data_IF_665629886902
#
_entry.id   IF_665629886902
#
_cell.length_a   1.000
_cell.length_b   1.000
_cell.length_c   1.000
_cell.angle_alpha   90.00
_cell.angle_beta   90.00
_cell.angle_gamma   90.00
#
_symmetry.space_group_name_H-M   'P 1'
#
loop_
_entity.id
_entity.type
_entity.pdbx_description
1 polymer ?
#
# COMPACT_ATOMS: atom_id res chain seq x y z
N UNK A 1 -10.14 26.55 6.62
CA UNK A 1 -8.99 25.70 6.00
C UNK A 1 -8.68 25.91 4.29
N UNK A 2 -7.55 25.79 3.89
CA UNK A 2 -6.97 26.05 2.35
C UNK A 2 -8.07 24.54 1.73
N UNK A 3 -7.97 24.97 0.29
CA UNK A 3 -8.98 24.14 -0.31
C UNK A 3 -7.46 22.80 -1.04
N UNK A 4 -7.62 22.03 -1.37
CA UNK A 4 -7.18 21.16 -1.66
C UNK A 4 -5.93 21.02 -2.99
N UNK A 5 -4.96 21.03 -3.44
CA UNK A 5 -4.74 21.23 -4.11
C UNK A 5 -5.20 20.64 -5.74
N UNK A 6 -5.14 20.17 -6.95
CA UNK A 6 -5.38 19.42 -7.86
C UNK A 6 -4.79 18.17 -7.73
N UNK A 7 -4.95 16.97 -8.35
CA UNK A 7 -5.03 15.90 -7.61
C UNK A 7 -4.50 15.52 -9.59
N UNK A 8 -3.26 15.85 -10.05
CA UNK A 8 -2.67 15.65 -11.44
C UNK A 8 -2.66 13.92 -11.82
N UNK A 9 -2.82 13.70 -12.85
CA UNK A 9 -3.36 12.22 -13.38
C UNK A 9 -2.13 11.29 -13.05
N UNK A 10 -0.98 11.61 -12.98
CA UNK A 10 0.17 11.23 -12.34
C UNK A 10 0.25 10.81 -10.80
N UNK A 11 0.29 11.59 -10.46
CA UNK A 11 -0.14 11.68 -8.90
C UNK A 11 -1.52 10.88 -8.62
N UNK A 12 -2.48 10.79 -9.33
CA UNK A 12 -3.36 9.55 -9.01
C UNK A 12 -2.89 8.66 -9.59
N UNK A 13 -2.20 8.04 -10.84
CA UNK A 13 -1.43 6.78 -10.91
C UNK A 13 -1.10 6.31 -9.76
N UNK A 14 0.19 7.02 -9.21
CA UNK A 14 0.95 6.70 -8.25
C UNK A 14 0.16 6.37 -7.09
N UNK A 15 -1.19 6.36 -6.89
CA UNK A 15 -1.96 6.05 -5.68
C UNK A 15 -2.61 4.81 -5.70
N UNK A 16 -3.35 4.42 -7.24
CA UNK A 16 -3.53 3.59 -7.42
C UNK A 16 -2.90 2.35 -8.09
N UNK A 17 -1.44 2.47 -8.19
CA UNK A 17 -0.35 1.78 -8.32
C UNK A 17 -0.38 1.19 -6.15
N UNK A 18 -0.25 2.43 -5.62
CA UNK A 18 0.39 2.14 -4.29
C UNK A 18 -1.20 1.05 -3.94
N UNK A 19 -2.08 1.78 -4.11
CA UNK A 19 -3.58 0.93 -3.21
C UNK A 19 -3.29 -0.74 -3.67
N UNK A 20 -3.02 -1.15 -5.42
CA UNK A 20 -2.62 -2.52 -5.79
C UNK A 20 -1.79 -2.86 -5.02
N UNK A 21 -0.14 -2.29 -4.44
CA UNK A 21 0.55 -2.83 -4.44
C UNK A 21 0.09 -3.51 -2.49
N UNK A 22 -0.47 -2.26 -2.37
CA UNK A 22 -1.20 -2.66 -0.61
C UNK A 22 -2.45 -3.63 -0.65
N UNK A 23 -2.86 -3.69 -1.60
CA UNK A 23 -3.75 -5.20 -1.57
C UNK A 23 -3.04 -6.21 -2.03
N UNK A 24 -2.00 -6.25 -2.65
CA UNK A 24 -0.67 -7.62 -3.09
C UNK A 24 -0.37 -8.37 -2.22
N UNK A 25 0.30 -7.30 -1.18
CA UNK A 25 0.77 -7.27 -0.07
C UNK A 25 -0.23 -7.89 1.25
N UNK A 26 -0.98 -7.56 1.17
CA UNK A 26 -2.15 -8.10 2.26
C UNK A 26 -2.89 -9.43 1.42
N UNK A 27 -2.94 -9.51 0.34
CA UNK A 27 -3.51 -10.44 0.12
C UNK A 27 -2.37 -11.86 0.23
N UNK A 28 -1.20 -11.96 -0.45
CA UNK A 28 -0.02 -12.59 0.10
C UNK A 28 -0.09 -12.90 1.60
N UNK A 29 0.29 -11.72 2.50
CA UNK A 29 -0.24 -12.10 3.73
C UNK A 29 -1.33 -13.17 4.43
N UNK A 30 -2.24 -13.06 3.74
CA UNK A 30 -3.60 -13.55 4.26
C UNK A 30 -3.48 -14.87 3.66
N UNK A 31 -3.28 -14.93 2.24
CA UNK A 31 -2.71 -16.29 2.01
C UNK A 31 -2.00 -17.41 2.34
N UNK A 32 -0.87 -16.96 2.69
CA UNK A 32 0.08 -17.55 3.41
C UNK A 32 -0.47 -17.73 4.85
N UNK A 33 -0.72 -16.73 5.53
CA UNK A 33 -1.71 -16.80 7.17
C UNK A 33 -2.67 -18.40 7.19
N UNK A 34 -3.31 -18.50 5.90
CA UNK A 34 -4.37 -19.35 5.90
C UNK A 34 -3.46 -21.02 5.45
N UNK A 35 -2.75 -20.39 4.30
CA UNK A 35 -1.73 -22.07 4.22
C UNK A 35 -1.33 -22.35 5.28
N UNK A 36 -0.34 -21.99 6.11
CA UNK A 36 0.10 -22.25 7.16
C UNK A 36 -0.65 -22.65 8.78
N UNK A 37 -2.16 -22.05 8.31
CA UNK A 37 -2.82 -22.66 9.74
C UNK A 37 -3.20 -24.13 8.83
N UNK A 38 -3.51 -24.06 7.98
CA UNK A 38 -4.15 -25.68 7.38
C UNK A 38 -2.92 -26.60 7.00
N UNK A 39 -1.69 -26.13 7.25
CA UNK A 39 -0.50 -27.64 7.04
C UNK A 39 -0.05 -27.28 8.70
N UNK A 40 -1.08 -26.51 9.83
CA UNK A 40 -0.20 -26.97 11.11
C UNK A 40 -1.64 -26.71 11.75
N UNK A 41 -2.35 -27.26 12.11
CA UNK A 41 -3.60 -26.96 12.83
C UNK A 41 -4.06 -27.31 14.25
N UNK A 42 -2.64 -27.24 14.58
CA UNK A 42 -2.84 -27.86 16.17
C UNK A 42 -2.54 -26.47 17.01
N UNK A 43 -3.12 -26.56 18.05
CA UNK A 43 -2.82 -24.67 18.76
C UNK A 43 -1.21 -24.68 19.42
N UNK A 44 -0.95 -25.86 19.32
CA UNK A 44 0.83 -26.26 20.50
C UNK A 44 1.53 -25.66 18.83
N UNK A 45 1.29 -25.88 17.67
CA UNK A 45 1.96 -25.15 16.57
C UNK A 45 2.43 -24.14 15.89
N UNK A 46 2.22 -23.00 16.86
CA UNK A 46 2.14 -21.59 16.65
C UNK A 46 3.36 -21.92 15.91
N UNK A 47 4.53 -21.66 16.40
CA UNK A 47 6.01 -21.61 16.25
C UNK A 47 6.22 -22.37 14.77
N UNK A 48 5.44 -23.57 14.29
CA UNK A 48 5.54 -23.64 12.84
C UNK A 48 4.64 -22.85 12.18
N UNK A 49 3.57 -21.80 12.62
CA UNK A 49 3.02 -20.98 11.47
C UNK A 49 3.77 -19.76 11.33
N UNK A 50 4.69 -19.65 12.66
CA UNK A 50 5.34 -18.41 12.51
C UNK A 50 6.57 -18.20 11.55
N UNK A 51 7.39 -19.76 11.40
CA UNK A 51 8.51 -19.72 10.52
C UNK A 51 7.97 -20.51 9.03
N UNK A 52 7.44 -19.16 8.26
CA UNK A 52 7.29 -19.38 6.79
C UNK A 52 8.88 -19.58 5.68
N UNK A 53 8.95 -20.17 4.89
CA UNK A 53 9.52 -20.57 4.08
C UNK A 53 10.39 -19.13 3.56
N UNK A 54 11.68 -19.72 3.19
CA UNK A 54 12.44 -18.52 2.74
C UNK A 54 12.22 -17.67 1.42
N UNK A 55 11.54 -18.49 0.56
CA UNK A 55 10.91 -17.87 -0.35
C UNK A 55 10.02 -17.23 -0.28
N UNK A 56 8.70 -17.34 0.55
CA UNK A 56 7.28 -16.67 0.88
C UNK A 56 8.18 -15.48 1.93
N UNK A 57 9.14 -15.65 2.78
CA UNK A 57 9.78 -14.07 3.12
C UNK A 57 10.05 -13.48 1.78
N UNK A 58 11.16 -14.19 1.18
CA UNK A 58 11.82 -12.99 0.37
C UNK A 58 10.18 -12.34 -0.78
N UNK A 59 9.34 -13.00 -1.04
CA UNK A 59 8.44 -12.64 -1.75
C UNK A 59 7.49 -11.46 -0.95
N UNK A 60 7.40 -11.81 -0.10
CA UNK A 60 6.49 -10.64 1.40
C UNK A 60 7.76 -9.66 2.01
N UNK A 61 8.60 -9.84 1.05
CA UNK A 61 9.90 -8.45 1.02
C UNK A 61 9.57 -7.40 -0.22
N UNK A 62 9.67 -8.53 -1.42
CA UNK A 62 9.47 -7.72 -2.41
C UNK A 62 8.06 -7.00 -2.64
N UNK A 63 7.10 -7.64 -2.01
CA UNK A 63 6.00 -6.70 -2.36
C UNK A 63 5.86 -5.66 -1.10
N UNK A 64 6.53 -5.54 -0.23
CA UNK A 64 7.12 -4.47 1.09
C UNK A 64 7.55 -3.82 0.08
N UNK A 65 8.81 -3.79 -0.54
CA UNK A 65 9.33 -3.17 -1.04
C UNK A 65 9.16 -2.16 -1.74
N UNK A 66 8.23 -2.95 -2.87
CA UNK A 66 7.74 -1.66 -4.00
C UNK A 66 6.23 -0.84 -3.27
N UNK A 67 5.83 -1.35 -1.87
CA UNK A 67 4.85 -0.52 -1.27
C UNK A 67 5.52 0.55 -0.96
N UNK A 68 6.85 0.09 -0.48
CA UNK A 68 7.80 1.75 0.22
C UNK A 68 8.25 2.06 -0.94
N UNK A 69 8.71 1.71 -2.04
CA UNK A 69 8.80 2.57 -3.52
C UNK A 69 7.97 3.62 -3.81
N UNK A 70 6.78 3.11 -3.77
CA UNK A 70 5.65 3.78 -4.21
C UNK A 70 5.11 4.73 -3.00
N UNK A 71 5.11 4.53 -1.99
CA UNK A 71 5.01 5.64 -0.81
C UNK A 71 6.07 6.68 -0.84
N UNK A 72 6.82 6.12 -1.15
CA UNK A 72 7.75 7.69 -1.33
C UNK A 72 7.81 8.11 -2.50
N UNK A 73 7.69 7.97 -3.34
CA UNK A 73 7.07 8.45 -4.36
C UNK A 73 5.77 9.39 -4.54
N UNK A 74 4.95 9.01 -3.84
CA UNK A 74 3.78 9.66 -3.41
C UNK A 74 3.98 10.80 -2.81
N UNK A 75 4.87 10.73 -1.67
CA UNK A 75 5.17 11.59 -0.34
C UNK A 75 6.31 12.76 -1.37
N UNK A 76 7.21 12.36 -2.46
CA UNK A 76 7.92 13.73 -3.14
C UNK A 76 7.57 13.83 -4.52
N UNK A 77 6.22 13.51 -4.41
CA UNK A 77 5.93 14.09 -5.91
C UNK A 77 5.67 15.71 -5.63
N UNK A 78 5.91 16.61 -6.72
CA UNK A 78 5.74 18.02 -6.11
C UNK A 78 4.65 18.76 -5.72
N UNK A 79 3.47 18.20 -6.23
CA UNK A 79 1.95 18.72 -5.44
C UNK A 79 1.88 17.93 -3.99
N UNK A 80 2.09 16.86 -3.19
CA UNK A 80 2.13 16.64 -2.49
C UNK A 80 3.31 17.93 -1.44
N UNK A 81 4.60 17.60 -1.99
CA UNK A 81 5.24 18.62 -1.17
C UNK A 81 4.53 20.15 -1.02
N UNK A 82 4.29 20.88 -2.50
CA UNK A 82 3.57 21.87 -2.02
C UNK A 82 2.31 22.17 -0.89
N UNK A 83 1.19 21.42 -1.07
CA UNK A 83 0.01 20.98 -0.57
C UNK A 83 0.70 20.64 1.42
N UNK A 84 1.93 20.33 1.71
CA UNK A 84 2.54 20.64 3.06
C UNK A 84 3.20 21.87 2.99
N UNK A 85 3.49 22.55 2.03
CA UNK A 85 3.94 24.25 2.50
C UNK A 85 2.66 25.04 2.36
N UNK A 86 1.74 24.92 1.87
CA UNK A 86 0.18 25.56 2.07
C UNK A 86 -0.59 25.10 3.11
N UNK A 87 -0.06 24.43 3.27
CA UNK A 87 -1.05 23.83 4.71
C UNK A 87 -2.51 23.01 4.62
N UNK A 88 -2.39 22.24 3.14
CA UNK A 88 -3.48 21.46 2.50
C UNK A 88 -3.01 20.47 2.56
N UNK A 89 -2.11 19.71 3.29
CA UNK A 89 -1.84 18.35 3.02
C UNK A 89 -3.14 17.45 3.06
N UNK A 90 -3.95 17.73 4.36
CA UNK A 90 -4.97 16.66 4.30
C UNK A 90 -5.80 16.33 3.45
N UNK A 91 -6.45 18.00 3.27
CA UNK A 91 -7.57 17.67 2.17
C UNK A 91 -6.90 17.19 0.20
N UNK A 92 -5.66 17.49 0.03
CA UNK A 92 -4.95 17.12 -1.20
C UNK A 92 -4.98 15.71 -1.08
N UNK A 93 -4.25 14.78 0.17
CA UNK A 93 -4.07 13.71 0.11
C UNK A 93 -5.51 12.83 -0.09
N UNK A 94 -6.76 13.61 0.64
CA UNK A 94 -7.87 13.08 0.77
C UNK A 94 -8.39 13.19 -0.59
N UNK A 95 -8.02 14.43 -1.32
CA UNK A 95 -8.92 14.57 -2.89
C UNK A 95 -8.38 13.15 -3.97
N UNK A 96 -7.32 13.40 -3.92
CA UNK A 96 -6.20 12.68 -4.58
C UNK A 96 -6.90 11.15 -4.26
N UNK A 97 -6.86 10.43 -2.92
CA UNK A 97 -7.70 9.07 -2.68
C UNK A 97 -8.86 8.35 -3.43
N UNK A 98 -9.62 10.29 -3.28
CA UNK A 98 -11.05 10.00 -3.99
C UNK A 98 -10.67 9.78 -5.40
N UNK A 99 -10.29 10.61 -6.21
CA UNK A 99 -9.95 10.83 -7.39
C UNK A 99 -9.57 9.14 -8.22
N UNK A 100 -7.97 8.29 -7.29
CA UNK A 100 -7.84 7.06 -7.61
C UNK A 100 -9.07 6.12 -7.21
N UNK A 101 -9.71 6.27 -6.80
CA UNK A 101 -10.99 5.70 -6.36
C UNK A 101 -12.01 5.50 -7.33
N UNK A 102 -12.39 6.95 -8.23
CA UNK A 102 -13.19 7.26 -9.46
C UNK A 102 -12.43 6.17 -11.00
N UNK A 103 -13.34 4.89 -11.06
CA UNK A 103 -12.52 4.49 -12.50
C UNK A 103 -13.20 5.11 -13.30
N UNK A 104 -12.21 5.82 -14.38
CA UNK A 104 -12.62 6.40 -15.53
C UNK A 104 -13.00 5.21 -16.46
N UNK A 105 -14.54 5.38 -16.58
CA UNK A 105 -15.08 4.24 -17.36
C UNK A 105 -14.85 4.65 -18.65
#
# INVERSE_FOLDING_TARGET
MPDALPAPDDLVQLQRELDEADNALADFAQSKTAEYRARFPEPGQALQRARWAEEDIAEFGRLRETVQELRIAVRQHPVTVLSHAVGCARETAQARKVAARRRVG
#
